data_IF_063240089257
#
_entry.id   IF_063240089257
#
_cell.length_a   1.000
_cell.length_b   1.000
_cell.length_c   1.000
_cell.angle_alpha   90.00
_cell.angle_beta   90.00
_cell.angle_gamma   90.00
#
_symmetry.space_group_name_H-M   'P 1'
#
loop_
_entity.id
_entity.type
_entity.pdbx_description
1 polymer ?
#
# COMPACT_ATOMS: atom_id res chain seq x y z
N UNK A 1 -0.61 -25.62 -17.53
CA UNK A 1 -0.19 -24.51 -16.06
C UNK A 1 0.38 -23.93 -16.69
N UNK A 2 0.71 -22.48 -16.33
CA UNK A 2 1.23 -21.46 -17.19
C UNK A 2 2.62 -21.67 -16.74
N UNK A 3 3.58 -21.63 -17.44
CA UNK A 3 5.01 -21.86 -16.81
C UNK A 3 5.80 -20.60 -16.00
N UNK A 4 6.41 -21.23 -15.05
CA UNK A 4 6.17 -20.00 -13.61
C UNK A 4 7.96 -19.51 -14.30
N UNK A 5 7.16 -18.07 -14.04
CA UNK A 5 8.38 -16.70 -14.38
C UNK A 5 9.59 -16.00 -12.80
N UNK A 6 10.24 -16.10 -13.28
CA UNK A 6 11.53 -15.76 -12.04
C UNK A 6 10.66 -14.36 -11.54
N UNK A 7 10.62 -14.74 -9.72
CA UNK A 7 9.85 -14.06 -9.43
C UNK A 7 8.29 -14.37 -9.19
N UNK A 8 7.74 -15.18 -9.07
CA UNK A 8 6.20 -15.70 -9.13
C UNK A 8 6.18 -16.64 -8.18
N UNK A 9 5.47 -16.67 -7.07
CA UNK A 9 4.94 -17.83 -6.39
C UNK A 9 4.64 -18.86 -6.74
N UNK A 10 5.18 -19.81 -6.17
CA UNK A 10 4.47 -21.31 -6.45
C UNK A 10 5.07 -22.20 -5.43
N UNK A 11 3.58 -23.24 -5.38
CA UNK A 11 3.52 -24.33 -4.24
C UNK A 11 4.04 -25.63 -4.46
N UNK A 12 5.06 -25.93 -4.04
CA UNK A 12 6.16 -27.14 -3.79
C UNK A 12 6.32 -27.79 -2.61
N UNK A 13 6.69 -29.66 -2.48
CA UNK A 13 6.12 -30.05 -1.87
C UNK A 13 7.70 -29.51 -0.96
N UNK A 14 7.72 -29.60 0.59
CA UNK A 14 9.10 -29.81 1.03
C UNK A 14 9.00 -30.99 2.25
N UNK A 15 8.96 -32.07 1.66
CA UNK A 15 9.33 -32.96 2.97
C UNK A 15 7.85 -33.52 2.77
N UNK A 16 7.31 -33.67 3.98
CA UNK A 16 5.22 -34.16 3.88
C UNK A 16 4.90 -33.02 3.76
N UNK A 17 5.20 -31.70 3.79
CA UNK A 17 4.32 -30.18 4.08
C UNK A 17 4.75 -29.39 2.38
N UNK A 18 3.57 -29.23 2.01
CA UNK A 18 3.63 -27.96 0.98
C UNK A 18 3.71 -26.71 1.61
N UNK A 19 4.79 -25.46 0.62
CA UNK A 19 5.29 -24.69 0.97
C UNK A 19 5.41 -23.66 -0.07
N UNK A 20 5.10 -22.51 -0.08
CA UNK A 20 5.12 -21.50 -0.58
C UNK A 20 6.62 -20.90 -0.93
N UNK A 21 6.97 -21.04 -2.62
CA UNK A 21 8.76 -20.32 -2.87
C UNK A 21 8.50 -19.30 -3.71
N UNK A 22 9.71 -18.94 -4.04
CA UNK A 22 9.80 -17.64 -5.13
C UNK A 22 10.70 -18.41 -6.04
N UNK A 23 10.04 -18.63 -7.37
CA UNK A 23 10.60 -18.71 -8.55
C UNK A 23 12.21 -17.96 -8.64
N UNK A 24 13.51 -18.38 -8.35
CA UNK A 24 14.49 -17.85 -8.18
C UNK A 24 15.86 -17.60 -9.42
N UNK A 25 15.73 -18.87 -10.18
CA UNK A 25 15.83 -19.54 -10.99
C UNK A 25 15.37 -19.80 -11.85
N UNK A 26 15.41 -20.43 -13.53
CA UNK A 26 15.49 -21.17 -14.35
C UNK A 26 16.17 -21.70 -15.03
N UNK A 27 16.54 -22.92 -15.17
CA UNK A 27 17.58 -23.66 -15.89
C UNK A 27 17.25 -24.72 -17.49
N UNK A 28 18.21 -24.50 -18.18
CA UNK A 28 17.91 -25.02 -19.35
C UNK A 28 18.72 -26.14 -19.66
N UNK A 29 18.63 -27.18 -19.00
CA UNK A 29 19.49 -28.32 -18.86
C UNK A 29 19.32 -29.76 -18.75
N UNK A 30 20.18 -30.30 -18.81
CA UNK A 30 20.01 -31.90 -18.34
C UNK A 30 19.87 -31.89 -16.61
N UNK A 31 18.62 -32.66 -16.52
CA UNK A 31 18.38 -32.93 -14.69
C UNK A 31 19.53 -32.90 -13.89
N UNK A 32 19.75 -32.71 -12.62
CA UNK A 32 20.85 -33.17 -11.91
C UNK A 32 20.60 -34.59 -11.33
N UNK A 33 21.77 -35.98 -12.04
CA UNK A 33 22.00 -36.84 -11.65
C UNK A 33 21.00 -36.77 -9.69
N UNK A 34 21.95 -36.33 -9.07
CA UNK A 34 22.92 -36.42 -7.48
C UNK A 34 21.30 -35.82 -6.93
N UNK A 35 20.26 -34.65 -7.37
CA UNK A 35 19.34 -33.95 -6.15
C UNK A 35 17.89 -34.91 -6.97
N UNK A 36 17.55 -34.73 -5.80
CA UNK A 36 15.96 -35.75 -6.05
C UNK A 36 15.30 -33.85 -6.82
N UNK A 37 15.08 -34.00 -7.60
CA UNK A 37 13.81 -32.52 -8.19
C UNK A 37 12.69 -32.98 -7.95
N UNK A 38 11.59 -32.22 -7.89
CA UNK A 38 10.24 -32.33 -7.15
C UNK A 38 8.88 -31.01 -8.40
N UNK A 39 8.55 -31.57 -8.30
CA UNK A 39 7.45 -30.60 -9.79
C UNK A 39 6.81 -29.25 -8.58
N UNK A 40 6.83 -28.55 -9.33
CA UNK A 40 5.77 -27.60 -8.92
C UNK A 40 4.63 -27.94 -8.99
N UNK A 41 3.66 -27.96 -7.75
CA UNK A 41 2.05 -27.88 -7.58
C UNK A 41 1.64 -27.21 -8.39
N UNK A 42 1.60 -26.06 -8.24
CA UNK A 42 0.44 -24.80 -8.49
C UNK A 42 1.16 -23.70 -8.97
N UNK A 43 1.26 -22.71 -9.57
CA UNK A 43 1.96 -21.19 -9.61
C UNK A 43 0.36 -20.24 -9.26
N UNK A 44 1.16 -19.68 -8.65
CA UNK A 44 0.04 -18.74 -7.41
C UNK A 44 0.00 -17.62 -8.36
N UNK A 45 0.92 -16.96 -8.74
CA UNK A 45 0.80 -15.34 -9.01
C UNK A 45 0.82 -15.47 -11.12
N UNK A 46 -0.18 -14.88 -11.66
CA UNK A 46 -0.26 -14.66 -12.67
C UNK A 46 1.22 -13.66 -13.51
N UNK A 47 1.46 -13.22 -12.49
CA UNK A 47 2.64 -12.16 -12.78
C UNK A 47 3.99 -12.23 -11.43
N UNK A 48 5.27 -12.00 -12.52
CA UNK A 48 6.20 -11.83 -10.84
C UNK A 48 5.60 -11.21 -9.65
N UNK A 49 6.12 -11.44 -8.49
CA UNK A 49 5.65 -10.08 -7.27
C UNK A 49 7.35 -10.13 -6.70
N UNK A 50 8.00 -10.46 -7.29
CA UNK A 50 9.46 -9.64 -7.08
C UNK A 50 10.29 -9.69 -8.38
N UNK A 51 10.88 -8.69 -8.43
CA UNK A 51 11.74 -8.07 -9.64
C UNK A 51 13.21 -9.01 -9.87
N UNK A 52 13.52 -8.84 -10.75
CA UNK A 52 15.02 -9.59 -10.84
C UNK A 52 16.12 -8.52 -10.31
N UNK A 53 15.94 -7.43 -10.11
CA UNK A 53 16.83 -6.42 -9.48
C UNK A 53 16.54 -6.43 -8.02
N UNK A 54 15.83 -6.99 -7.52
CA UNK A 54 15.13 -7.48 -5.95
C UNK A 54 15.92 -8.96 -5.57
N UNK A 55 15.65 -9.43 -6.41
CA UNK A 55 16.65 -11.16 -5.97
C UNK A 55 18.17 -10.82 -6.51
N UNK A 56 18.48 -10.16 -7.09
CA UNK A 56 20.11 -9.72 -6.99
C UNK A 56 20.66 -8.63 -5.92
N UNK A 57 19.38 -8.02 -5.27
CA UNK A 57 20.01 -7.55 -3.66
C UNK A 57 19.84 -8.42 -2.97
N UNK A 58 18.83 -9.50 -3.10
CA UNK A 58 18.91 -10.61 -2.00
C UNK A 58 19.97 -11.53 -1.95
N UNK A 59 20.55 -11.89 -2.93
CA UNK A 59 21.79 -12.90 -3.73
C UNK A 59 22.79 -12.03 -2.58
N UNK A 60 23.07 -10.79 -3.09
CA UNK A 60 24.18 -9.68 -2.26
C UNK A 60 23.75 -9.71 -0.94
N UNK A 61 22.75 -8.89 -0.48
CA UNK A 61 22.49 -9.68 1.18
C UNK A 61 22.95 -11.02 1.94
N UNK A 62 22.19 -12.19 1.16
CA UNK A 62 22.76 -13.40 1.52
C UNK A 62 24.45 -13.28 1.77
N UNK A 63 25.05 -13.25 0.78
CA UNK A 63 26.24 -13.09 0.88
C UNK A 63 27.44 -12.16 1.56
N UNK A 64 26.71 -11.11 1.73
CA UNK A 64 27.07 -10.07 2.51
C UNK A 64 27.12 -10.61 3.71
N UNK A 65 25.87 -10.88 4.23
CA UNK A 65 25.43 -11.20 5.93
C UNK A 65 25.73 -12.67 6.28
N UNK A 66 26.27 -13.67 5.37
CA UNK A 66 26.26 -14.92 5.07
C UNK A 66 24.97 -15.35 6.31
N UNK A 67 24.07 -15.19 5.29
CA UNK A 67 22.64 -15.82 5.86
C UNK A 67 21.93 -16.58 4.21
N UNK A 68 20.95 -17.33 4.75
CA UNK A 68 20.08 -18.00 3.54
C UNK A 68 19.46 -16.81 2.96
N UNK A 69 19.00 -17.85 1.90
CA UNK A 69 18.14 -16.89 0.99
C UNK A 69 17.00 -16.54 1.41
N UNK A 70 16.07 -17.88 1.79
CA UNK A 70 15.21 -17.53 2.41
C UNK A 70 15.08 -16.94 3.70
N UNK A 71 16.33 -16.25 4.97
CA UNK A 71 16.30 -15.72 5.28
C UNK A 71 15.77 -14.43 5.24
N UNK A 72 16.67 -14.19 4.32
CA UNK A 72 16.78 -12.79 3.25
C UNK A 72 14.99 -12.50 2.66
N UNK A 73 14.44 -13.46 1.92
CA UNK A 73 13.06 -13.25 1.93
C UNK A 73 11.94 -12.93 2.71
N UNK A 74 12.28 -13.78 3.85
CA UNK A 74 11.56 -13.58 4.89
C UNK A 74 11.41 -12.24 5.86
N UNK A 75 12.78 -11.42 5.71
CA UNK A 75 12.64 -10.68 6.12
C UNK A 75 12.40 -9.31 5.07
N UNK A 76 12.45 -9.83 3.29
CA UNK A 76 12.20 -8.39 2.51
C UNK A 76 10.73 -8.47 2.64
N UNK A 77 9.89 -9.40 2.38
CA UNK A 77 8.94 -9.64 2.17
C UNK A 77 7.60 -9.79 3.09
N UNK A 78 6.52 -8.96 3.42
CA UNK A 78 5.19 -9.02 4.41
C UNK A 78 5.23 -10.74 4.35
N UNK A 79 4.97 -11.65 5.62
CA UNK A 79 4.81 -12.90 5.34
C UNK A 79 3.10 -13.84 4.77
N UNK A 80 2.26 -12.13 5.02
CA UNK A 80 0.87 -12.53 4.35
C UNK A 80 1.49 -12.34 2.62
N UNK A 81 2.13 -11.86 2.03
CA UNK A 81 2.51 -12.77 0.81
C UNK A 81 2.85 -13.75 0.22
N UNK A 82 4.39 -13.89 1.27
CA UNK A 82 4.39 -15.51 1.66
C UNK A 82 3.97 -16.71 1.67
N UNK A 83 3.11 -16.33 2.57
CA UNK A 83 1.81 -17.12 3.18
C UNK A 83 0.91 -17.63 2.19
N UNK A 84 0.07 -17.00 1.31
CA UNK A 84 -0.99 -16.35 0.39
C UNK A 84 -1.99 -16.24 1.54
N UNK A 85 -2.04 -15.76 2.69
CA UNK A 85 -2.78 -15.51 3.36
C UNK A 85 -3.58 -14.23 3.75
N UNK A 86 -3.27 -13.24 2.92
CA UNK A 86 -3.80 -12.04 2.96
C UNK A 86 -5.15 -11.84 2.12
N UNK A 87 -6.09 -11.36 3.29
CA UNK A 87 -7.21 -11.06 2.78
C UNK A 87 -7.62 -9.54 2.89
N UNK A 88 -8.21 -9.16 1.82
CA UNK A 88 -8.48 -7.60 1.51
C UNK A 88 -9.03 -6.88 3.11
N UNK A 89 -9.73 -6.03 3.34
CA UNK A 89 -10.37 -5.36 4.04
C UNK A 89 -11.35 -4.78 3.08
N UNK A 90 -12.64 -5.44 4.38
CA UNK A 90 -13.70 -5.21 3.28
C UNK A 90 -14.99 -4.65 4.09
N UNK A 91 -15.47 -2.97 3.63
CA UNK A 91 -16.55 -2.81 4.02
C UNK A 91 -17.84 -2.51 3.62
N UNK A 92 -19.08 -3.75 4.24
CA UNK A 92 -20.32 -3.24 3.79
C UNK A 92 -20.94 -1.54 3.66
N UNK A 93 -21.62 -1.47 2.43
CA UNK A 93 -22.10 -0.19 2.30
C UNK A 93 -23.69 -0.69 1.80
N UNK A 94 -24.66 0.03 2.40
CA UNK A 94 -26.42 0.19 2.47
C UNK A 94 -26.39 1.23 1.37
N UNK A 95 -27.03 0.90 0.11
CA UNK A 95 -27.61 2.04 -0.34
C UNK A 95 -29.55 1.47 -0.88
N UNK A 96 -30.06 2.53 -1.26
CA UNK A 96 -31.58 2.21 -1.61
C UNK A 96 -31.61 1.39 -3.06
N UNK A 97 -32.37 0.75 -2.87
CA UNK A 97 -33.06 0.07 -4.47
C UNK A 97 -33.06 0.77 -5.09
N UNK A 98 -33.16 0.76 -7.17
CA UNK A 98 -33.43 1.88 -7.82
C UNK A 98 -34.98 2.15 -8.10
N UNK A 99 -35.82 1.50 -7.05
CA UNK A 99 -37.41 1.92 -7.35
C UNK A 99 -37.72 3.21 -6.70
N UNK A 100 -36.45 3.15 -5.09
CA UNK A 100 -36.84 4.06 -3.69
C UNK A 100 -35.61 5.60 -3.96
N UNK A 101 -35.03 5.58 -5.22
CA UNK A 101 -33.84 6.57 -5.81
C UNK A 101 -35.25 7.71 -5.87
N UNK A 102 -36.40 7.77 -6.62
CA UNK A 102 -36.83 9.14 -6.23
C UNK A 102 -37.50 9.69 -5.22
N UNK A 103 -37.63 11.24 -4.81
CA UNK A 103 -38.29 11.48 -3.48
C UNK A 103 -39.28 11.16 -3.24
N UNK A 104 -40.22 11.06 -4.33
CA UNK A 104 -41.50 10.50 -4.00
C UNK A 104 -42.28 9.35 -3.80
N UNK A 105 -41.20 8.24 -4.14
CA UNK A 105 -41.28 6.79 -3.79
C UNK A 105 -40.40 6.91 -2.46
N UNK A 106 -39.28 7.43 -1.73
CA UNK A 106 -38.65 7.84 -0.43
C UNK A 106 -39.91 8.22 0.34
N UNK A 107 -40.39 8.76 0.12
CA UNK A 107 -41.92 9.44 0.42
C UNK A 107 -42.92 8.14 1.30
N UNK A 108 -43.34 7.65 -0.23
CA UNK A 108 -43.80 6.65 -0.26
C UNK A 108 -43.82 5.42 1.30
N UNK A 109 -42.00 5.25 0.62
CA UNK A 109 -41.90 4.08 1.33
C UNK A 109 -41.92 4.20 2.76
N UNK A 110 -41.39 5.59 3.65
CA UNK A 110 -41.79 5.94 4.92
C UNK A 110 -42.71 5.96 5.27
N UNK A 111 -44.21 6.35 4.56
CA UNK A 111 -45.60 5.93 4.86
C UNK A 111 -45.72 4.82 5.04
N UNK A 112 -45.31 3.71 4.13
CA UNK A 112 -45.92 2.51 3.79
C UNK A 112 -45.24 1.81 5.29
N UNK A 113 -44.12 2.52 6.20
CA UNK A 113 -43.53 1.53 6.87
C UNK A 113 -43.62 2.32 8.36
N UNK A 114 -44.95 3.23 8.59
CA UNK A 114 -45.57 3.28 9.70
C UNK A 114 -45.13 2.46 10.75
N UNK A 115 -46.49 1.33 10.41
CA UNK A 115 -46.77 0.15 11.29
C UNK A 115 -45.49 -0.42 11.96
N UNK A 116 -44.38 0.07 11.28
CA UNK A 116 -42.96 -1.00 11.43
C UNK A 116 -41.91 -0.04 12.01
N UNK A 117 -42.25 0.47 13.18
CA UNK A 117 -41.71 1.71 14.05
C UNK A 117 -39.86 1.61 13.50
N UNK A 118 -39.69 0.42 13.72
CA UNK A 118 -38.12 -0.02 13.81
C UNK A 118 -37.58 0.10 12.56
N UNK A 119 -38.04 -0.31 11.34
CA UNK A 119 -37.90 -0.11 9.78
C UNK A 119 -37.64 0.82 9.17
N UNK A 120 -39.24 1.94 9.71
CA UNK A 120 -39.39 3.29 9.38
C UNK A 120 -38.50 4.26 9.75
N UNK A 121 -37.68 4.05 10.56
CA UNK A 121 -36.09 4.61 11.71
C UNK A 121 -35.52 4.30 11.12
N UNK A 122 -35.34 3.29 10.50
CA UNK A 122 -33.86 2.95 9.94
C UNK A 122 -33.55 3.81 8.49
N UNK A 123 -34.85 3.97 7.72
CA UNK A 123 -35.21 4.18 6.30
C UNK A 123 -35.04 5.85 6.64
N UNK A 124 -35.45 6.20 7.90
CA UNK A 124 -35.62 7.67 7.79
C UNK A 124 -34.00 8.09 8.17
N UNK A 125 -33.58 7.16 8.71
CA UNK A 125 -32.24 7.36 9.56
C UNK A 125 -31.15 7.51 7.98
N UNK A 126 -30.97 6.60 7.21
CA UNK A 126 -29.98 6.15 6.29
C UNK A 126 -30.61 7.79 4.92
N UNK A 127 -32.00 8.01 5.18
CA UNK A 127 -32.44 9.24 4.20
C UNK A 127 -31.64 10.23 4.56
N UNK A 128 -31.55 10.57 6.13
CA UNK A 128 -31.28 11.56 6.92
C UNK A 128 -29.34 11.81 6.73
N UNK A 129 -28.89 10.73 6.48
CA UNK A 129 -27.24 10.33 6.74
C UNK A 129 -26.86 10.48 4.69
N UNK A 130 -27.33 10.05 4.36
CA UNK A 130 -27.20 9.65 2.81
C UNK A 130 -26.97 10.82 1.97
N UNK A 131 -25.99 11.57 1.08
CA UNK A 131 -25.90 12.48 0.55
C UNK A 131 -27.16 11.91 -1.05
N UNK A 132 -28.45 12.33 -1.07
CA UNK A 132 -29.33 12.15 -2.20
C UNK A 132 -29.52 10.25 -2.50
N UNK A 133 -29.45 9.57 -1.47
CA UNK A 133 -29.65 8.31 -1.59
C UNK A 133 -28.45 7.54 -2.42
N UNK A 134 -27.09 8.33 -2.00
CA UNK A 134 -26.25 7.73 -1.89
C UNK A 134 -26.26 6.50 -0.99
N UNK A 135 -24.73 5.57 -0.85
CA UNK A 135 -24.33 4.51 -0.19
C UNK A 135 -24.52 5.26 1.95
N UNK A 136 -24.62 4.59 2.54
CA UNK A 136 -24.24 4.11 3.74
C UNK A 136 -23.13 3.46 4.27
N UNK A 137 -22.38 3.45 4.86
CA UNK A 137 -21.36 2.19 5.88
C UNK A 137 -22.95 1.73 6.45
N UNK A 138 -22.62 0.12 6.77
CA UNK A 138 -24.26 -0.66 7.31
C UNK A 138 -23.62 -0.05 8.48
N UNK A 139 -21.67 -0.06 9.66
CA UNK A 139 -22.06 0.12 10.42
C UNK A 139 -22.51 1.67 11.22
N UNK A 140 -22.04 2.92 10.49
CA UNK A 140 -21.96 3.87 10.29
C UNK A 140 -24.00 4.23 10.37
N UNK A 141 -25.10 3.70 9.53
CA UNK A 141 -26.25 3.42 9.49
C UNK A 141 -26.84 2.79 10.74
N UNK A 142 -26.30 1.53 11.27
CA UNK A 142 -26.70 1.09 12.58
C UNK A 142 -26.45 1.71 13.57
N UNK A 143 -25.20 2.13 13.80
CA UNK A 143 -24.87 3.12 15.03
C UNK A 143 -25.35 4.49 15.30
N UNK A 144 -25.84 5.13 14.20
CA UNK A 144 -26.85 5.86 14.11
C UNK A 144 -28.19 6.11 14.24
N UNK A 145 -28.72 4.81 13.36
CA UNK A 145 -30.79 4.62 14.10
C UNK A 145 -30.32 3.85 15.13
N UNK A 146 -29.47 3.29 15.72
CA UNK A 146 -29.44 2.63 16.92
C UNK A 146 -30.88 1.25 16.71
N UNK A 147 -30.71 0.82 15.27
CA UNK A 147 -31.56 -0.32 15.34
C UNK A 147 -30.54 -1.36 14.64
N UNK A 148 -31.12 -2.47 15.34
CA UNK A 148 -30.26 -3.94 15.44
C UNK A 148 -30.05 -4.35 13.65
N UNK A 149 -29.07 -4.41 13.38
CA UNK A 149 -28.55 -5.38 11.78
C UNK A 149 -29.49 -6.63 11.38
N UNK A 150 -30.90 -7.05 12.43
CA UNK A 150 -31.75 -8.02 11.84
C UNK A 150 -32.64 -6.88 11.17
N UNK A 151 -33.45 -5.95 11.74
CA UNK A 151 -34.10 -5.34 11.02
C UNK A 151 -33.48 -4.49 9.73
N UNK A 152 -32.41 -4.05 9.87
CA UNK A 152 -31.53 -4.18 7.85
C UNK A 152 -31.61 -5.53 7.16
N UNK A 153 -31.53 -6.57 7.41
CA UNK A 153 -31.82 -7.89 6.77
C UNK A 153 -33.26 -7.73 6.64
N UNK A 154 -34.08 -7.11 7.02
CA UNK A 154 -35.29 -7.41 6.44
C UNK A 154 -35.94 -6.66 5.57
N UNK A 155 -34.94 -5.35 5.26
CA UNK A 155 -35.37 -4.35 4.59
C UNK A 155 -34.55 -4.77 3.65
N UNK A 156 -33.18 -5.36 3.52
CA UNK A 156 -32.94 -6.01 2.39
C UNK A 156 -32.95 -7.13 1.97
N UNK A 157 -33.80 -8.17 2.50
CA UNK A 157 -34.76 -8.93 1.76
C UNK A 157 -36.75 -8.77 1.37
N UNK A 158 -36.47 -7.60 1.32
CA UNK A 158 -37.92 -7.17 0.87
C UNK A 158 -37.26 -6.09 -0.28
N UNK A 159 -35.68 -6.13 -0.49
CA UNK A 159 -35.34 -5.28 -1.66
C UNK A 159 -35.86 -3.76 -1.83
N UNK A 160 -35.44 -2.78 -0.39
CA UNK A 160 -35.58 -2.28 -0.08
C UNK A 160 -34.24 -1.12 -0.21
N UNK A 161 -33.14 -2.27 0.76
CA UNK A 161 -32.17 -1.89 0.17
C UNK A 161 -31.71 -2.72 -0.47
N UNK A 162 -30.22 -2.60 -0.45
CA UNK A 162 -29.19 -3.31 -1.44
C UNK A 162 -27.62 -3.12 -0.64
N UNK A 163 -26.96 -4.44 0.03
CA UNK A 163 -25.92 -4.65 0.56
C UNK A 163 -25.34 -5.01 -0.67
N UNK A 164 -24.01 -3.77 -0.73
CA UNK A 164 -22.56 -4.29 -1.10
C UNK A 164 -21.66 -4.38 -0.65
N UNK A 165 -21.00 -5.71 -0.65
CA UNK A 165 -19.36 -5.73 -0.40
C UNK A 165 -18.13 -4.82 -1.03
N UNK A 166 -17.46 -3.59 -0.48
CA UNK A 166 -16.18 -3.08 -1.28
C UNK A 166 -15.32 -3.32 -0.27
N UNK A 167 -14.32 -3.24 -1.32
CA UNK A 167 -12.82 -3.47 -0.62
C UNK A 167 -12.14 -2.12 0.24
N UNK A 168 -11.66 -1.78 0.99
CA UNK A 168 -11.46 -0.68 1.36
C UNK A 168 -9.97 -0.57 1.84
N UNK A 169 -8.95 0.36 1.57
CA UNK A 169 -7.62 0.25 2.49
C UNK A 169 -7.77 0.53 3.43
N UNK A 170 -7.07 -0.44 4.32
CA UNK A 170 -6.27 -0.33 5.75
C UNK A 170 -5.44 1.50 6.10
N UNK A 171 -4.84 1.38 4.94
CA UNK A 171 -4.02 2.74 4.84
C UNK A 171 -5.26 3.84 5.13
N UNK A 172 -4.41 4.87 6.22
CA UNK A 172 -4.93 6.21 6.57
C UNK A 172 -4.55 6.78 5.22
N UNK A 173 -5.43 7.66 4.78
CA UNK A 173 -5.44 8.36 3.31
C UNK A 173 -5.83 10.05 4.14
N UNK A 174 -4.84 10.51 3.29
CA UNK A 174 -4.83 11.97 4.00
C UNK A 174 -5.90 13.26 3.32
N UNK A 175 -6.90 13.30 4.46
CA UNK A 175 -7.84 14.16 4.01
C UNK A 175 -7.36 15.78 4.38
N UNK A 176 -6.00 16.24 4.48
CA UNK A 176 -5.67 17.14 4.17
C UNK A 176 -5.44 18.27 3.13
N UNK A 177 -5.30 19.60 3.63
CA UNK A 177 -4.65 20.43 2.01
C UNK A 177 -3.40 20.43 1.76
N UNK A 178 -2.98 20.10 0.62
CA UNK A 178 -1.85 20.41 0.51
C UNK A 178 -1.45 21.74 -0.16
N UNK A 179 0.10 21.84 0.82
CA UNK A 179 0.49 23.37 1.09
C UNK A 179 1.87 22.97 0.02
N UNK A 180 1.98 24.28 -0.26
CA UNK A 180 3.29 24.64 -1.25
C UNK A 180 4.90 24.42 -0.60
N UNK A 181 5.91 23.82 -1.15
CA UNK A 181 7.36 23.75 -0.13
C UNK A 181 7.43 25.24 0.48
N UNK A 182 8.21 24.91 1.38
CA UNK A 182 8.53 26.47 1.91
C UNK A 182 9.57 26.95 0.73
N UNK A 183 9.61 28.34 0.57
CA UNK A 183 11.13 28.80 -0.49
C UNK A 183 12.22 28.78 0.49
N UNK A 184 12.96 28.39 -0.52
CA UNK A 184 14.53 27.79 -0.23
C UNK A 184 15.26 29.33 -0.08
N UNK A 185 16.60 29.41 0.70
CA UNK A 185 17.17 30.68 1.05
C UNK A 185 18.44 30.25 -0.02
N UNK A 186 19.54 30.89 0.04
CA UNK A 186 20.29 31.22 -1.09
C UNK A 186 22.05 30.16 -0.83
N UNK A 187 21.14 29.55 0.35
CA UNK A 187 22.49 28.42 0.88
C UNK A 187 21.85 27.15 0.48
N UNK A 188 20.73 26.94 0.54
CA UNK A 188 19.90 26.06 -0.13
C UNK A 188 19.65 25.72 -1.56
N UNK A 189 19.42 26.93 -2.30
CA UNK A 189 19.67 26.47 -3.50
C UNK A 189 21.02 26.70 -4.32
N UNK A 190 22.00 26.96 -3.21
CA UNK A 190 23.28 26.23 -3.84
C UNK A 190 23.74 25.35 -3.70
N UNK A 191 23.37 24.52 -2.41
CA UNK A 191 22.99 22.76 -2.10
C UNK A 191 22.64 22.21 -3.18
N UNK A 192 21.61 22.30 -3.35
CA UNK A 192 20.70 21.70 -4.58
C UNK A 192 21.85 22.01 -5.83
N UNK A 193 21.70 22.91 -6.48
CA UNK A 193 22.56 23.26 -7.51
C UNK A 193 23.89 22.36 -7.80
N UNK A 194 24.54 22.09 -6.28
CA UNK A 194 25.87 21.45 -6.07
C UNK A 194 25.58 19.73 -6.09
N UNK A 195 24.46 19.60 -5.85
CA UNK A 195 23.71 18.04 -5.78
C UNK A 195 23.58 18.00 -6.97
N UNK A 196 23.31 18.70 -7.94
CA UNK A 196 23.21 18.18 -9.80
C UNK A 196 23.74 18.10 -9.96
N UNK A 197 25.41 18.92 -9.77
CA UNK A 197 26.06 19.06 -10.44
C UNK A 197 27.08 17.48 -10.28
N UNK A 198 26.61 17.11 -8.66
CA UNK A 198 27.56 16.20 -8.66
C UNK A 198 26.73 15.12 -9.44
N UNK A 199 25.45 14.89 -9.19
CA UNK A 199 24.94 13.62 -9.77
C UNK A 199 25.20 13.50 -10.86
N UNK A 200 25.60 14.59 -12.28
CA UNK A 200 26.43 14.25 -13.26
C UNK A 200 27.27 12.89 -13.57
N UNK A 201 28.01 13.03 -12.33
CA UNK A 201 29.43 12.13 -12.51
C UNK A 201 29.33 11.28 -11.68
N UNK A 202 28.79 11.25 -10.58
CA UNK A 202 28.66 10.50 -9.08
C UNK A 202 27.08 10.14 -8.96
N UNK A 203 27.27 8.95 -8.67
CA UNK A 203 26.37 8.10 -8.09
C UNK A 203 25.68 8.32 -6.04
N UNK A 204 26.39 8.82 -5.80
CA UNK A 204 26.08 9.13 -4.14
C UNK A 204 26.63 10.95 -3.80
N UNK A 205 25.85 11.33 -3.22
CA UNK A 205 26.44 12.70 -2.61
C UNK A 205 25.95 12.74 -0.96
N UNK A 206 27.06 13.63 -0.04
CA UNK A 206 27.01 13.87 0.81
C UNK A 206 26.43 15.08 1.57
N UNK A 207 25.49 15.34 2.17
CA UNK A 207 24.74 16.60 2.29
C UNK A 207 25.18 16.64 3.64
N UNK A 208 26.19 17.00 4.53
CA UNK A 208 26.63 17.83 5.59
C UNK A 208 25.68 18.62 5.99
N UNK A 209 25.30 18.92 6.92
CA UNK A 209 24.58 20.57 7.79
C UNK A 209 24.49 19.99 9.33
N UNK A 210 24.43 20.46 10.31
CA UNK A 210 24.54 20.77 11.43
C UNK A 210 22.62 20.48 11.73
N UNK A 211 21.94 20.49 12.93
CA UNK A 211 20.78 20.33 13.15
C UNK A 211 19.72 21.61 12.82
N UNK A 212 18.76 21.08 12.04
CA UNK A 212 17.60 22.69 11.72
C UNK A 212 18.57 23.54 11.23
N UNK A 213 19.45 23.24 10.19
CA UNK A 213 20.06 23.75 8.53
C UNK A 213 19.13 23.78 7.72
N UNK A 214 18.27 23.51 7.87
CA UNK A 214 16.84 23.51 6.98
C UNK A 214 17.32 22.00 6.11
N UNK A 215 18.27 21.36 6.15
CA UNK A 215 18.14 20.04 5.09
C UNK A 215 16.85 19.54 4.55
N UNK A 216 16.09 19.61 5.55
CA UNK A 216 14.43 19.15 5.36
C UNK A 216 14.02 19.67 3.70
N UNK A 217 14.15 21.22 3.88
CA UNK A 217 13.43 21.72 2.47
C UNK A 217 14.13 21.28 1.70
N UNK A 218 15.56 21.69 1.52
CA UNK A 218 16.60 20.72 0.23
C UNK A 218 16.26 19.23 0.06
N UNK A 219 15.69 18.24 0.89
CA UNK A 219 15.26 17.33 0.28
C UNK A 219 13.81 17.05 -0.31
N UNK A 220 12.68 17.87 0.48
CA UNK A 220 11.54 18.33 -0.20
C UNK A 220 12.00 18.70 -1.77
N UNK A 221 12.31 19.56 -2.01
CA UNK A 221 12.83 20.11 -3.26
C UNK A 221 13.24 19.08 -4.37
N UNK A 222 14.26 18.02 -4.31
CA UNK A 222 14.60 17.37 -4.73
C UNK A 222 13.87 16.27 -5.22
N UNK A 223 13.15 15.84 -4.02
CA UNK A 223 11.17 14.69 -3.97
C UNK A 223 10.63 15.46 -5.05
N UNK A 224 10.01 16.77 -5.12
CA UNK A 224 9.31 17.34 -5.87
C UNK A 224 9.94 16.69 -7.10
N UNK A 225 11.02 17.24 -7.20
CA UNK A 225 11.56 17.29 -8.86
C UNK A 225 11.50 15.98 -9.35
N UNK A 226 12.11 14.97 -8.62
CA UNK A 226 11.82 13.52 -8.95
C UNK A 226 10.29 13.32 -9.32
N UNK A 227 9.47 13.86 -8.40
CA UNK A 227 8.08 13.06 -8.50
C UNK A 227 7.71 14.22 -9.64
N UNK A 228 8.29 14.57 -10.30
CA UNK A 228 7.81 16.01 -11.56
C UNK A 228 8.30 15.04 -12.96
N UNK A 229 9.38 14.31 -12.83
CA UNK A 229 9.74 13.49 -14.02
C UNK A 229 8.98 12.16 -13.92
N UNK A 230 8.16 11.76 -13.37
CA UNK A 230 7.13 10.38 -13.01
C UNK A 230 7.82 9.74 -12.23
N UNK A 231 9.03 10.10 -11.42
CA UNK A 231 9.78 8.43 -11.03
C UNK A 231 9.71 8.82 -8.98
N UNK A 232 9.95 7.40 -8.66
CA UNK A 232 9.67 7.36 -7.22
C UNK A 232 10.33 7.88 -6.68
N UNK A 233 10.74 8.20 -5.73
CA UNK A 233 11.49 8.31 -3.85
C UNK A 233 11.48 7.39 -3.00
N UNK A 234 12.69 6.86 -2.51
CA UNK A 234 13.06 5.99 -1.16
C UNK A 234 13.27 6.95 -0.16
N UNK A 235 12.50 7.64 0.60
CA UNK A 235 13.31 8.18 2.02
C UNK A 235 13.46 7.51 3.18
N UNK A 236 14.43 7.10 3.37
CA UNK A 236 14.86 6.59 4.61
C UNK A 236 15.33 7.37 5.98
N UNK A 237 14.48 6.74 7.23
CA UNK A 237 14.73 7.67 8.52
C UNK A 237 15.37 6.60 9.48
N UNK A 238 16.31 6.70 10.07
CA UNK A 238 16.72 6.35 11.28
C UNK A 238 16.11 5.97 12.58
N UNK A 239 15.32 6.79 12.94
CA UNK A 239 14.39 6.59 13.78
C UNK A 239 13.15 6.57 14.10
N UNK A 240 11.58 5.92 14.54
CA UNK A 240 10.66 6.14 14.91
C UNK A 240 9.93 7.41 15.78
N UNK A 241 10.79 8.11 16.53
CA UNK A 241 10.60 8.80 17.25
C UNK A 241 10.24 10.42 16.18
N UNK A 242 11.07 10.37 15.53
CA UNK A 242 11.61 11.66 14.61
C UNK A 242 10.52 11.66 13.76
N UNK A 243 10.21 10.58 12.99
CA UNK A 243 8.72 10.23 11.59
C UNK A 243 7.99 10.97 11.94
N UNK A 244 6.94 11.11 13.42
CA UNK A 244 6.11 12.01 13.34
C UNK A 244 6.02 13.58 12.77
N UNK A 245 6.98 14.34 13.62
CA UNK A 245 7.06 15.71 12.67
C UNK A 245 7.30 15.36 11.11
N UNK A 246 8.36 14.71 10.78
CA UNK A 246 8.86 14.49 9.42
C UNK A 246 7.57 14.37 8.68
N UNK A 247 6.68 13.29 9.34
CA UNK A 247 5.79 12.80 7.84
C UNK A 247 4.77 13.77 8.44
N UNK A 248 4.60 14.00 9.53
CA UNK A 248 3.60 15.28 9.07
C UNK A 248 3.90 16.74 8.12
N UNK A 249 5.48 17.19 8.09
CA UNK A 249 5.58 18.03 7.27
C UNK A 249 5.10 17.39 5.68
N UNK A 250 6.09 16.59 5.48
CA UNK A 250 6.05 15.49 4.27
C UNK A 250 4.44 15.66 3.97
N UNK A 251 3.85 14.95 4.37
CA UNK A 251 2.30 15.24 4.77
C UNK A 251 1.57 16.13 3.81
N UNK A 252 2.13 17.31 4.91
CA UNK A 252 1.77 18.83 3.95
C UNK A 252 1.77 18.96 2.83
N UNK A 253 3.01 18.30 2.24
CA UNK A 253 3.48 18.92 0.56
C UNK A 253 3.14 17.78 -0.24
N UNK A 254 3.47 16.69 0.38
CA UNK A 254 2.97 15.57 -1.07
C UNK A 254 1.68 15.01 -0.54
N UNK A 255 0.86 14.86 0.60
CA UNK A 255 -0.43 14.65 0.71
C UNK A 255 -0.60 13.06 0.21
N UNK A 256 -1.36 12.79 -0.55
CA UNK A 256 -1.48 11.16 -0.60
C UNK A 256 -0.55 10.37 -1.42
N UNK A 257 0.55 11.17 -2.33
CA UNK A 257 1.18 10.74 -2.71
C UNK A 257 3.02 10.19 -1.58
N UNK A 258 2.70 10.80 -0.45
CA UNK A 258 3.32 9.93 0.34
C UNK A 258 3.05 8.84 0.90
N UNK A 259 3.70 7.58 0.99
CA UNK A 259 3.60 6.23 1.71
C UNK A 259 4.35 6.53 2.50
N UNK A 260 3.75 5.76 3.72
CA UNK A 260 4.62 5.76 4.84
C UNK A 260 4.87 4.15 5.17
N UNK A 261 5.83 3.38 5.60
CA UNK A 261 5.93 2.60 6.21
C UNK A 261 6.92 2.49 7.02
N UNK A 262 6.54 1.40 8.27
CA UNK A 262 7.00 1.21 9.46
C UNK A 262 6.74 -0.24 10.51
N UNK A 263 7.63 -0.33 11.38
CA UNK A 263 7.52 -1.48 12.06
C UNK A 263 5.97 -1.83 12.37
N UNK A 264 5.49 -0.51 13.31
CA UNK A 264 3.86 -0.98 13.57
C UNK A 264 3.18 -0.84 13.14
N UNK A 265 3.00 -1.41 11.65
CA UNK A 265 2.21 -1.68 10.56
C UNK A 265 1.83 -3.06 10.75
N UNK A 266 0.56 -3.58 10.81
CA UNK A 266 0.21 -4.59 10.71
C UNK A 266 0.57 -5.28 9.19
N UNK A 267 0.73 -6.87 9.10
CA UNK A 267 1.23 -7.25 8.15
C UNK A 267 0.21 -7.38 6.98
N UNK A 268 -1.31 -7.20 7.38
CA UNK A 268 -2.06 -6.66 5.98
C UNK A 268 -1.76 -5.53 5.66
N UNK A 269 -1.70 -4.24 6.25
CA UNK A 269 -0.96 -2.86 5.93
C UNK A 269 0.06 -2.87 5.40
N UNK A 270 1.08 -3.73 5.37
CA UNK A 270 2.06 -3.86 4.89
C UNK A 270 2.26 -4.30 3.80
N UNK A 271 1.75 -5.25 3.27
CA UNK A 271 0.89 -5.97 1.97
C UNK A 271 0.64 -4.87 0.68
N UNK A 272 -0.52 -3.58 1.25
CA UNK A 272 -1.01 -3.22 0.96
C UNK A 272 -0.08 -1.97 0.30
N UNK A 273 1.18 -1.94 1.13
CA UNK A 273 1.65 -0.97 0.73
C UNK A 273 2.65 -0.97 -0.19
N UNK A 274 3.34 -2.32 -0.09
CA UNK A 274 3.73 -3.55 -1.11
C UNK A 274 3.08 -3.20 -2.58
N UNK A 275 1.79 -3.69 -2.78
CA UNK A 275 1.09 -3.48 -3.92
C UNK A 275 0.93 -1.84 -4.32
N UNK A 276 0.87 -1.02 -3.76
CA UNK A 276 0.36 0.15 -3.49
C UNK A 276 1.76 0.55 -4.57
N UNK A 277 2.81 0.48 -3.93
CA UNK A 277 4.18 0.54 -4.14
C UNK A 277 4.74 0.71 -5.58
N UNK A 278 4.25 -0.54 -6.20
CA UNK A 278 4.35 -1.29 -6.99
C UNK A 278 3.71 -0.76 -8.53
N UNK A 279 2.75 -0.05 -7.73
CA UNK A 279 1.63 0.23 -8.82
C UNK A 279 1.35 -0.78 -9.76
N UNK A 280 0.62 -1.75 -8.38
CA UNK A 280 -0.47 -2.74 -9.14
C UNK A 280 -1.69 -2.08 -7.98
N UNK A 281 -2.80 -2.19 -9.54
CA UNK A 281 -4.07 -1.68 -9.01
C UNK A 281 -4.58 -2.96 -8.07
N UNK A 282 -4.84 -2.76 -6.81
CA UNK A 282 -5.61 -3.97 -6.44
C UNK A 282 -6.70 -4.15 -6.43
N UNK A 283 -7.56 -4.96 -6.92
CA UNK A 283 -8.42 -5.25 -7.57
C UNK A 283 -9.67 -4.61 -7.14
N UNK A 284 -10.12 -3.95 -6.61
CA UNK A 284 -10.75 -2.59 -6.29
C UNK A 284 -10.37 -1.35 -5.74
N UNK A 285 -8.90 -1.12 -5.37
CA UNK A 285 -8.84 0.11 -4.76
C UNK A 285 -9.05 1.28 -6.36
N UNK A 286 -9.66 2.47 -6.13
CA UNK A 286 -9.39 3.27 -7.31
C UNK A 286 -8.12 3.81 -7.24
N UNK A 287 -7.13 3.39 -7.95
CA UNK A 287 -5.74 3.37 -8.54
C UNK A 287 -5.48 5.41 -8.04
N UNK A 288 -4.58 5.24 -7.26
CA UNK A 288 -4.13 7.07 -7.15
C UNK A 288 -3.08 6.70 -8.81
N UNK A 289 -3.55 8.07 -9.01
CA UNK A 289 -2.89 8.45 -10.56
C UNK A 289 -1.63 9.08 -10.53
N UNK A 290 -1.04 8.93 -9.20
CA UNK A 290 0.63 9.66 -8.87
C UNK A 290 1.71 8.84 -8.35
N UNK A 291 2.76 9.02 -9.26
CA UNK A 291 3.65 8.35 -8.78
C UNK A 291 3.96 8.49 -7.00
N UNK A 292 4.15 7.27 -6.57
CA UNK A 292 4.34 7.83 -4.53
C UNK A 292 5.34 7.88 -4.15
N UNK A 293 5.34 8.90 -3.42
CA UNK A 293 6.63 8.92 -2.14
C UNK A 293 7.02 8.21 -1.47
N UNK A 294 8.06 6.84 -1.46
CA UNK A 294 8.13 6.22 -0.19
C UNK A 294 9.12 6.58 1.00
N UNK A 295 8.23 6.91 1.98
CA UNK A 295 8.80 7.15 3.41
C UNK A 295 9.45 5.52 4.10
N UNK A 296 10.31 5.26 4.14
CA UNK A 296 10.40 3.72 4.94
C UNK A 296 11.63 4.63 6.40
N UNK A 297 11.00 3.82 7.69
CA UNK A 297 12.01 4.06 8.60
C UNK A 297 12.17 2.45 9.20
N UNK A 298 13.37 2.86 9.26
CA UNK A 298 14.13 1.57 10.26
C UNK A 298 14.31 1.23 11.59
N UNK A 299 13.59 0.91 12.06
CA UNK A 299 13.69 0.37 13.55
C UNK A 299 15.45 -0.10 13.56
N UNK A 300 16.07 0.69 14.18
CA UNK A 300 17.02 -0.11 14.48
C UNK A 300 18.10 -1.16 13.93
N UNK A 301 19.59 -1.05 13.91
CA UNK A 301 21.01 -1.64 13.17
C UNK A 301 20.74 -2.28 12.13
N UNK A 302 21.30 -1.92 11.41
CA UNK A 302 22.54 -2.53 10.25
C UNK A 302 22.57 -2.04 8.88
N UNK A 303 22.96 -0.97 8.67
CA UNK A 303 23.95 -1.29 7.29
C UNK A 303 24.44 0.13 7.29
N UNK A 304 26.17 -0.49 7.18
CA UNK A 304 27.14 0.44 7.30
C UNK A 304 27.32 1.32 5.89
N UNK A 305 27.60 2.04 5.70
CA UNK A 305 27.66 3.03 4.36
C UNK A 305 28.61 1.48 3.30
N UNK A 306 27.32 1.22 2.63
CA UNK A 306 28.09 1.03 0.92
C UNK A 306 27.13 1.27 0.20
N UNK A 307 26.24 2.24 -0.92
CA UNK A 307 25.61 1.86 -1.98
C UNK A 307 24.91 0.93 -2.76
N UNK A 308 23.84 1.26 -2.68
CA UNK A 308 22.63 0.26 -3.61
C UNK A 308 23.12 0.88 -4.73
N UNK A 309 23.74 0.34 -5.85
CA UNK A 309 23.61 0.59 -7.54
C UNK A 309 23.08 0.44 -8.42
N UNK A 310 22.31 1.25 -9.02
CA UNK A 310 22.06 1.03 -10.19
C UNK A 310 20.30 0.05 -10.37
N UNK A 311 19.68 0.83 -11.65
CA UNK A 311 18.48 0.90 -12.27
C UNK A 311 16.92 0.78 -11.67
N UNK A 312 16.60 0.56 -10.25
CA UNK A 312 15.16 1.17 -10.03
C UNK A 312 14.90 3.03 -11.12
N UNK A 313 13.93 2.49 -11.26
CA UNK A 313 13.66 4.32 -12.34
C UNK A 313 13.32 5.15 -11.31
N UNK A 314 13.89 4.91 -10.48
CA UNK A 314 14.09 6.18 -8.74
C UNK A 314 15.41 6.20 -8.26
N UNK A 315 14.98 7.70 -7.44
CA UNK A 315 16.47 7.72 -6.98
C UNK A 315 16.31 7.99 -5.19
N UNK A 316 17.57 7.16 -4.43
CA UNK A 316 17.36 7.18 -3.07
C UNK A 316 17.72 8.05 -2.81
N UNK A 317 17.39 8.65 -1.69
CA UNK A 317 17.78 10.22 -1.05
C UNK A 317 18.29 10.22 -0.09
#
# INVERSE_FOLDING_TARGET
MPYPQIGMRVLVPLGKKHIIGIVYRQHEGEMPQHIKVREVLQVIDDQAIVTTEQLRLWEWLSQYYMCSMGEVLAAALPSEIIDDNYSAATTQYISLAPAYLAKEAQEALVKSLQRAKKQAQLVEEFLRISDNGYRVERRVLLEASGVSGAILRILIDKGIFLEEEQVVSRLRQYTGTTQMAHALDEQQRNAIAQIHETWKEKTVTLLHGVTSSGKTEVYIHLIEEVLREGKQVLYLVPEIALTTQLTERLQAVFGQQLVVYHSRFSNAERVEIYHEVRGEEHPKTQAFSGTPLRLEVRGERLLGDKAIRREAKGRVI
#
